data_IF_986097435125
#
_entry.id   IF_986097435125
#
_cell.length_a   1.000
_cell.length_b   1.000
_cell.length_c   1.000
_cell.angle_alpha   90.00
_cell.angle_beta   90.00
_cell.angle_gamma   90.00
#
_symmetry.space_group_name_H-M   'P 1'
#
loop_
_entity.id
_entity.type
_entity.pdbx_description
1 polymer ?
#
# COMPACT_ATOMS: atom_id res chain seq x y z
N UNK A 1 -10.11 -5.18 19.31
CA UNK A 1 -8.98 -6.04 20.12
C UNK A 1 -7.67 -5.93 18.92
N UNK A 2 -7.25 -5.69 18.09
CA UNK A 2 -6.28 -5.10 16.85
C UNK A 2 -5.25 -5.10 17.07
N UNK A 3 -4.63 -4.99 18.17
CA UNK A 3 -2.98 -4.65 18.63
C UNK A 3 -2.32 -6.04 17.84
N UNK A 4 -2.20 -6.84 17.47
CA UNK A 4 -1.29 -8.28 17.22
C UNK A 4 -0.61 -8.30 15.69
N UNK A 5 -1.01 -7.26 14.40
CA UNK A 5 -0.44 -7.09 13.60
C UNK A 5 0.22 -5.88 13.36
N UNK A 6 0.11 -4.90 14.53
CA UNK A 6 1.22 -3.94 14.58
C UNK A 6 2.32 -4.38 15.31
N UNK A 7 3.62 -3.73 14.64
CA UNK A 7 4.86 -4.02 15.83
C UNK A 7 5.20 -2.29 16.01
N UNK A 8 6.16 -2.62 17.46
CA UNK A 8 6.44 -1.48 18.10
C UNK A 8 7.52 -0.46 17.15
N UNK A 9 8.16 -1.45 16.02
CA UNK A 9 9.13 -0.67 15.02
C UNK A 9 8.38 -0.56 13.36
N UNK A 10 7.41 -0.51 13.93
CA UNK A 10 6.71 -0.13 12.74
C UNK A 10 6.72 1.33 12.30
N UNK A 11 6.40 2.23 13.20
CA UNK A 11 6.89 3.77 13.71
C UNK A 11 7.88 4.16 12.85
N UNK A 12 9.15 3.19 13.69
CA UNK A 12 10.48 3.78 13.61
C UNK A 12 11.03 3.46 11.94
N UNK A 13 10.13 2.43 11.36
CA UNK A 13 10.64 1.62 10.04
C UNK A 13 9.86 2.80 9.10
N UNK A 14 8.87 3.28 9.49
CA UNK A 14 8.05 4.70 8.75
C UNK A 14 9.04 5.85 8.73
N UNK A 15 9.24 6.04 9.91
CA UNK A 15 9.78 7.32 9.91
C UNK A 15 11.36 7.23 9.22
N UNK A 16 11.97 6.22 9.08
CA UNK A 16 13.52 5.88 8.55
C UNK A 16 13.14 6.28 6.81
N UNK A 17 11.94 5.46 6.61
CA UNK A 17 11.33 5.63 5.01
C UNK A 17 11.33 6.73 4.54
N UNK A 18 10.59 7.87 5.38
CA UNK A 18 9.95 8.54 5.17
C UNK A 18 10.95 10.16 5.03
N UNK A 19 12.36 9.44 5.61
CA UNK A 19 13.18 11.11 6.09
C UNK A 19 13.49 11.74 5.04
N UNK A 20 14.03 10.97 3.13
CA UNK A 20 13.97 11.92 2.30
C UNK A 20 12.77 12.53 1.95
N UNK A 21 11.64 12.41 1.82
CA UNK A 21 10.25 12.86 1.61
C UNK A 21 10.58 14.34 2.90
N UNK A 22 10.59 13.65 3.97
CA UNK A 22 10.47 14.58 4.82
C UNK A 22 11.22 16.02 4.59
N UNK A 23 12.81 15.96 4.79
CA UNK A 23 13.50 16.81 4.42
C UNK A 23 13.36 17.71 3.04
N UNK A 24 12.56 17.09 1.79
CA UNK A 24 12.02 17.85 0.82
C UNK A 24 10.71 18.65 1.57
N UNK A 25 9.72 18.43 1.92
CA UNK A 25 8.50 18.58 2.16
C UNK A 25 8.33 19.70 3.39
N UNK A 26 8.95 19.12 4.36
CA UNK A 26 8.93 19.90 5.61
C UNK A 26 9.61 21.07 5.86
N UNK A 27 10.61 21.51 5.31
CA UNK A 27 11.84 22.56 5.28
C UNK A 27 10.88 23.62 4.74
N UNK A 28 10.13 23.49 3.32
CA UNK A 28 9.24 24.43 2.60
C UNK A 28 8.35 24.71 3.28
N UNK A 29 7.47 23.97 3.44
CA UNK A 29 5.83 24.10 4.74
C UNK A 29 5.86 24.98 5.54
N UNK A 30 7.55 24.56 6.53
CA UNK A 30 7.81 24.97 8.14
C UNK A 30 8.00 26.27 8.08
N UNK A 31 8.84 26.95 7.07
CA UNK A 31 8.87 28.28 6.65
C UNK A 31 8.34 29.03 6.31
N UNK A 32 7.36 28.48 5.23
CA UNK A 32 6.13 29.06 4.72
C UNK A 32 5.03 29.67 5.24
N UNK A 33 4.91 28.84 6.63
CA UNK A 33 3.76 29.25 7.69
C UNK A 33 4.39 30.54 8.64
N UNK A 34 5.92 30.00 8.74
CA UNK A 34 6.07 31.03 9.64
C UNK A 34 6.59 32.51 9.47
N UNK A 35 6.68 32.55 8.30
CA UNK A 35 6.88 33.59 7.72
C UNK A 35 5.32 34.56 6.98
N UNK A 36 4.54 34.13 6.86
CA UNK A 36 3.86 34.32 5.92
C UNK A 36 2.51 34.51 6.46
N UNK A 37 1.92 33.66 7.90
CA UNK A 37 1.22 33.16 8.07
C UNK A 37 0.50 32.41 6.97
N UNK A 38 -1.07 32.27 7.50
CA UNK A 38 -2.02 31.67 6.39
C UNK A 38 -2.71 32.58 5.26
N UNK A 39 -2.18 33.10 4.66
CA UNK A 39 -2.98 33.93 3.27
C UNK A 39 -2.97 33.45 1.67
N UNK A 40 -3.45 34.17 0.85
CA UNK A 40 -3.73 33.78 -0.39
C UNK A 40 -2.17 33.90 -1.07
N UNK A 41 -1.25 34.21 -0.83
CA UNK A 41 0.36 34.02 -1.18
C UNK A 41 0.60 33.01 -0.30
N UNK A 42 0.34 32.70 0.68
CA UNK A 42 1.01 31.22 1.22
C UNK A 42 0.57 29.74 1.11
N UNK A 43 -1.01 30.09 0.35
CA UNK A 43 -1.90 28.80 0.06
C UNK A 43 -1.15 28.82 -1.60
N UNK A 44 -0.85 30.09 -2.39
CA UNK A 44 -0.15 29.68 -3.62
C UNK A 44 0.98 28.95 -3.37
N UNK A 45 1.89 28.94 -2.64
CA UNK A 45 3.37 28.57 -2.59
C UNK A 45 3.03 27.10 -2.13
N UNK A 46 2.24 27.25 -1.00
CA UNK A 46 1.69 25.35 -0.52
C UNK A 46 1.32 24.56 -1.76
N UNK A 47 0.28 24.76 -2.55
CA UNK A 47 -0.14 24.34 -3.76
C UNK A 47 1.23 23.61 -4.69
N UNK A 48 1.92 24.57 -4.62
CA UNK A 48 2.91 24.39 -5.85
C UNK A 48 4.04 23.48 -4.97
N UNK A 49 4.49 23.22 -3.45
CA UNK A 49 4.85 22.17 -2.80
C UNK A 49 4.51 21.32 -3.14
N UNK A 50 2.57 21.06 -2.43
CA UNK A 50 2.38 19.69 -2.36
C UNK A 50 2.01 19.39 -3.97
N UNK A 51 2.23 20.17 -5.33
CA UNK A 51 2.18 19.35 -6.34
C UNK A 51 3.43 19.04 -6.82
N UNK A 52 4.57 19.56 -6.39
CA UNK A 52 6.04 18.74 -6.82
C UNK A 52 6.32 17.43 -5.87
N UNK A 53 5.43 17.24 -5.12
CA UNK A 53 5.61 16.32 -4.02
C UNK A 53 4.93 14.96 -4.38
N UNK A 54 4.40 14.67 -5.84
CA UNK A 54 3.83 13.83 -6.10
C UNK A 54 2.15 13.85 -5.71
N UNK A 55 1.55 14.65 -4.98
CA UNK A 55 -0.11 14.56 -5.11
C UNK A 55 -1.11 14.74 -5.63
N UNK A 56 -0.41 15.13 -6.99
CA UNK A 56 -1.56 15.75 -8.19
C UNK A 56 -2.76 17.18 -7.43
N UNK A 57 -2.69 17.77 -9.07
CA UNK A 57 -3.86 18.27 -9.07
C UNK A 57 -4.71 18.31 -8.32
N UNK A 58 -5.69 17.65 -8.34
CA UNK A 58 -7.06 16.97 -8.06
C UNK A 58 -7.04 17.28 -6.14
N UNK A 59 -5.63 16.41 -5.62
CA UNK A 59 -5.72 16.31 -3.99
C UNK A 59 -5.16 17.53 -3.68
N UNK A 60 -4.19 18.53 -3.84
CA UNK A 60 -3.75 19.81 -3.62
C UNK A 60 -4.68 20.93 -3.82
N UNK A 61 -5.81 20.83 -4.53
CA UNK A 61 -6.43 22.04 -4.64
C UNK A 61 -7.66 21.48 -3.77
N UNK A 62 -7.95 20.27 -3.15
CA UNK A 62 -8.74 20.09 -1.75
C UNK A 62 -8.32 20.45 -0.81
N UNK A 63 -7.26 20.50 -0.93
CA UNK A 63 -6.17 20.64 0.59
C UNK A 63 -6.13 22.02 0.88
N UNK A 64 -6.04 22.68 -0.44
CA UNK A 64 -6.09 24.37 -0.66
C UNK A 64 -7.33 24.61 -0.30
N UNK A 65 -8.71 24.49 -0.44
CA UNK A 65 -9.73 24.41 -0.49
C UNK A 65 -9.84 24.29 1.20
N UNK A 66 -9.84 23.46 1.82
CA UNK A 66 -10.23 23.34 2.91
C UNK A 66 -9.08 24.55 4.13
N UNK A 67 -7.98 24.60 3.72
CA UNK A 67 -7.14 25.24 4.05
C UNK A 67 -7.56 26.34 4.36
N UNK A 68 -7.98 27.08 2.56
CA UNK A 68 -8.91 28.50 3.11
C UNK A 68 -9.90 28.87 3.33
N UNK A 69 -10.79 27.56 3.56
CA UNK A 69 -12.31 27.83 4.36
C UNK A 69 -12.06 27.87 5.63
N UNK A 70 -10.62 27.37 6.24
CA UNK A 70 -10.09 27.29 7.52
C UNK A 70 -9.80 28.94 7.61
N UNK A 71 -8.96 29.71 7.10
CA UNK A 71 -8.32 30.75 7.20
C UNK A 71 -9.39 31.99 7.10
N UNK A 72 -10.73 31.72 6.71
CA UNK A 72 -11.45 32.86 6.41
C UNK A 72 -12.03 32.82 7.60
N UNK A 73 -12.21 31.60 8.71
CA UNK A 73 -12.74 31.70 10.01
C UNK A 73 -12.04 31.81 11.35
N UNK A 74 -10.68 31.85 10.47
CA UNK A 74 -9.66 32.65 11.71
C UNK A 74 -9.12 34.03 11.96
N UNK A 75 -8.86 33.88 13.15
CA UNK A 75 -8.20 35.64 13.46
C UNK A 75 -6.77 35.60 12.97
N UNK A 76 -6.12 36.73 12.85
CA UNK A 76 -5.02 37.08 12.12
C UNK A 76 -3.74 36.75 13.12
N UNK A 77 -4.38 36.34 14.43
CA UNK A 77 -3.21 35.71 15.75
C UNK A 77 -3.05 34.59 15.40
N UNK A 78 -3.75 33.18 14.71
CA UNK A 78 -3.45 31.82 14.53
C UNK A 78 -1.54 31.76 14.00
N UNK A 79 -0.56 31.21 14.87
CA UNK A 79 0.61 30.78 14.88
C UNK A 79 0.57 29.78 13.71
N UNK A 80 1.81 29.86 13.56
CA UNK A 80 2.30 28.54 11.91
C UNK A 80 2.12 27.46 12.52
N UNK A 81 1.91 26.93 13.88
CA UNK A 81 1.91 25.88 14.35
C UNK A 81 0.67 25.39 14.27
N UNK A 82 -0.08 26.49 14.89
CA UNK A 82 -1.84 25.64 14.15
C UNK A 82 -2.26 25.84 13.22
N UNK A 83 -2.21 26.75 11.96
CA UNK A 83 -1.98 26.14 10.10
C UNK A 83 -1.15 25.02 9.90
N UNK A 84 -0.17 24.42 10.44
CA UNK A 84 0.29 23.12 10.63
C UNK A 84 0.00 21.75 11.00
N UNK A 85 -0.75 22.43 12.35
CA UNK A 85 -1.25 21.15 12.77
C UNK A 85 -3.05 20.88 12.19
N UNK A 86 -3.58 21.93 11.45
CA UNK A 86 -4.74 21.98 10.80
C UNK A 86 -4.32 20.97 9.71
N UNK A 87 -3.27 21.60 8.52
CA UNK A 87 -2.74 20.58 7.52
C UNK A 87 -2.35 19.18 8.10
N UNK A 88 -2.00 18.81 8.98
CA UNK A 88 -1.52 17.46 9.73
C UNK A 88 -3.24 16.87 9.68
N UNK A 89 -4.20 17.78 10.14
CA UNK A 89 -5.77 17.26 10.05
C UNK A 89 -5.99 16.86 9.26
N UNK A 90 -6.28 17.55 8.15
CA UNK A 90 -6.30 17.20 6.52
C UNK A 90 -5.99 16.25 6.39
N UNK A 91 -4.69 16.05 6.35
CA UNK A 91 -4.48 14.94 5.56
C UNK A 91 -4.39 13.55 6.36
N UNK A 92 -4.26 13.85 7.57
CA UNK A 92 -5.05 12.11 8.06
C UNK A 92 -6.22 12.30 7.60
N UNK A 93 -7.38 12.84 7.66
CA UNK A 93 -8.63 12.82 7.38
C UNK A 93 -9.09 12.52 5.93
N UNK A 94 -7.64 12.59 5.29
CA UNK A 94 -8.06 12.12 3.76
C UNK A 94 -7.12 10.53 3.96
N UNK A 95 -6.78 10.21 4.62
CA UNK A 95 -5.79 9.06 4.31
C UNK A 95 -6.60 8.00 5.89
N UNK A 96 -7.34 8.12 6.42
CA UNK A 96 -7.77 7.46 7.40
C UNK A 96 -9.36 7.11 7.03
N UNK A 97 -9.17 6.45 6.00
CA UNK A 97 -10.49 5.58 5.68
C UNK A 97 -10.23 4.54 5.77
N UNK A 98 -11.23 3.40 6.27
CA UNK A 98 -11.93 2.10 6.88
C UNK A 98 -10.84 0.67 5.85
N UNK A 99 -10.07 0.53 6.75
CA UNK A 99 -9.00 -0.69 6.61
C UNK A 99 -9.82 -2.34 6.38
N UNK A 100 -9.29 -2.58 5.61
CA UNK A 100 -9.74 -4.30 5.86
C UNK A 100 -8.82 -5.10 6.92
N UNK A 101 -9.15 -6.03 7.82
CA UNK A 101 -8.92 -6.11 8.38
C UNK A 101 -7.53 -7.67 7.87
N UNK A 102 -6.31 -7.25 8.25
CA UNK A 102 -5.35 -8.14 7.90
C UNK A 102 -4.59 -9.29 9.32
N UNK A 103 -5.48 -9.26 9.90
CA UNK A 103 -5.45 -10.46 10.56
C UNK A 103 -6.13 -11.71 10.47
N UNK A 104 -5.88 -13.23 10.16
CA UNK A 104 -6.30 -13.99 9.57
C UNK A 104 -7.34 -14.58 11.07
N UNK A 105 -7.61 -13.95 12.06
CA UNK A 105 -8.19 -14.75 13.42
C UNK A 105 -9.85 -14.52 12.80
N UNK A 106 -10.40 -14.01 12.07
CA UNK A 106 -11.65 -13.87 11.83
C UNK A 106 -12.28 -15.04 10.66
N UNK A 107 -11.44 -15.90 10.56
CA UNK A 107 -11.65 -16.80 9.14
C UNK A 107 -11.90 -18.88 9.44
N UNK A 108 -12.47 -18.90 8.98
CA UNK A 108 -12.34 -20.19 9.14
C UNK A 108 -12.44 -21.18 8.02
N UNK A 109 -11.13 -20.98 8.22
CA UNK A 109 -9.94 -21.53 7.21
C UNK A 109 -8.66 -21.19 6.57
N UNK A 110 -7.68 -20.93 5.50
CA UNK A 110 -7.14 -20.23 5.29
C UNK A 110 -7.92 -19.14 5.04
N UNK A 111 -6.54 -18.20 5.44
CA UNK A 111 -6.92 -16.47 5.12
C UNK A 111 -5.90 -16.30 3.72
N UNK A 112 -7.00 -15.89 2.29
CA UNK A 112 -6.18 -15.52 1.29
C UNK A 112 -5.65 -14.46 0.66
N UNK A 113 -4.25 -14.30 0.54
CA UNK A 113 -4.30 -12.71 -0.05
C UNK A 113 -3.77 -12.58 -1.32
N UNK A 114 -4.53 -12.13 -2.50
CA UNK A 114 -4.65 -12.31 -3.84
C UNK A 114 -3.59 -10.95 -4.11
N UNK A 115 -2.71 -11.12 -4.54
CA UNK A 115 -1.47 -10.30 -4.78
C UNK A 115 -1.75 -9.35 -5.96
N UNK A 116 -2.09 -8.25 -6.48
CA UNK A 116 -2.36 -7.55 -7.62
C UNK A 116 -1.02 -6.46 -7.95
N UNK A 117 -1.18 -5.89 -9.30
CA UNK A 117 -0.48 -4.86 -9.57
C UNK A 117 0.62 -5.41 -10.89
N UNK A 118 0.99 -3.91 -11.14
CA UNK A 118 2.32 -4.19 -12.30
C UNK A 118 3.50 -5.03 -12.43
N UNK A 119 3.89 -5.09 -12.98
CA UNK A 119 5.52 -5.44 -13.25
C UNK A 119 6.64 -4.96 -12.45
N UNK A 120 7.62 -4.85 -11.54
CA UNK A 120 8.56 -4.11 -11.03
C UNK A 120 7.65 -3.36 -10.01
N UNK A 121 6.13 -3.30 -9.85
CA UNK A 121 6.20 -2.54 -8.56
C UNK A 121 6.26 -3.75 -7.46
N UNK A 122 6.72 -4.86 -6.86
CA UNK A 122 7.68 -5.77 -5.96
C UNK A 122 6.38 -6.63 -5.26
N UNK A 123 5.47 -7.00 -6.06
CA UNK A 123 4.89 -8.33 -5.57
C UNK A 123 5.34 -9.46 -5.17
N UNK A 124 5.95 -9.87 -5.59
CA UNK A 124 6.78 -11.61 -5.43
C UNK A 124 7.77 -11.15 -4.17
N UNK A 125 8.20 -9.72 -3.91
CA UNK A 125 9.01 -9.29 -2.70
C UNK A 125 7.98 -9.01 -1.41
N UNK A 126 6.83 -8.55 -1.67
CA UNK A 126 6.16 -8.02 -0.87
C UNK A 126 5.44 -9.45 -0.45
N UNK A 127 5.42 -10.58 -1.28
CA UNK A 127 4.95 -11.97 -0.59
C UNK A 127 5.74 -12.54 0.34
N UNK A 128 6.92 -12.15 0.08
CA UNK A 128 7.84 -12.62 1.05
C UNK A 128 8.18 -11.86 2.16
N UNK A 129 8.05 -10.49 2.40
CA UNK A 129 7.55 -9.48 3.36
C UNK A 129 6.87 -9.96 4.48
N UNK A 130 5.48 -10.03 3.45
CA UNK A 130 4.36 -10.54 4.18
C UNK A 130 4.50 -12.11 4.84
N UNK A 131 4.69 -13.02 4.29
CA UNK A 131 5.15 -14.89 4.77
C UNK A 131 5.87 -14.34 6.05
N UNK A 132 6.99 -14.18 6.41
CA UNK A 132 8.14 -13.60 7.21
C UNK A 132 7.26 -12.99 8.25
N UNK A 133 6.46 -12.06 8.32
CA UNK A 133 5.80 -11.26 9.34
C UNK A 133 4.29 -11.88 9.39
N UNK A 134 3.94 -12.81 8.94
CA UNK A 134 3.11 -13.84 9.43
C UNK A 134 3.67 -15.11 10.13
N UNK A 135 4.86 -15.38 9.70
CA UNK A 135 5.79 -16.79 10.67
C UNK A 135 6.04 -15.87 11.85
N UNK A 136 6.31 -15.00 11.68
CA UNK A 136 6.54 -14.24 13.21
C UNK A 136 5.95 -13.97 14.16
N UNK A 137 4.24 -13.87 13.33
CA UNK A 137 3.31 -14.12 14.38
C UNK A 137 2.62 -15.72 14.75
N UNK A 138 3.57 -15.98 14.57
CA UNK A 138 3.71 -17.85 14.63
C UNK A 138 2.58 -18.17 14.06
N UNK A 139 2.07 -18.03 12.45
CA UNK A 139 0.75 -18.33 11.69
C UNK A 139 1.75 -19.24 10.71
N UNK A 140 1.75 -20.33 10.57
CA UNK A 140 1.91 -21.04 9.17
C UNK A 140 1.25 -20.33 7.71
N UNK A 141 2.43 -20.52 6.75
CA UNK A 141 2.11 -19.85 5.39
C UNK A 141 2.36 -20.81 4.17
N UNK A 142 1.66 -20.65 3.27
CA UNK A 142 2.01 -21.29 1.80
C UNK A 142 1.96 -20.13 0.73
N UNK A 143 2.49 -19.95 -0.16
CA UNK A 143 2.44 -19.14 -1.21
C UNK A 143 1.92 -19.93 -2.23
N UNK A 144 1.58 -19.13 -3.82
CA UNK A 144 1.15 -19.88 -4.77
C UNK A 144 1.62 -19.12 -6.06
N UNK A 145 2.69 -19.33 -7.05
CA UNK A 145 2.85 -19.27 -7.98
C UNK A 145 2.01 -19.09 -9.49
N UNK A 146 1.13 -18.00 -9.15
CA UNK A 146 -0.16 -17.78 -10.32
C UNK A 146 0.69 -16.78 -11.55
N UNK A 147 1.61 -15.95 -10.97
CA UNK A 147 2.57 -15.29 -12.48
C UNK A 147 3.49 -16.77 -13.35
N UNK A 148 2.31 -17.65 -14.12
CA UNK A 148 2.73 -18.51 -14.69
C UNK A 148 3.34 -18.37 -16.09
N UNK A 149 3.18 -17.07 -16.39
CA UNK A 149 4.00 -16.81 -17.77
C UNK A 149 5.32 -15.91 -18.06
N UNK A 150 5.96 -15.81 -16.30
CA UNK A 150 7.10 -15.65 -16.52
C UNK A 150 7.94 -16.57 -15.38
N UNK A 151 8.47 -17.86 -15.88
CA UNK A 151 8.94 -18.79 -15.34
C UNK A 151 10.22 -18.01 -14.14
N UNK A 152 11.10 -16.63 -14.66
CA UNK A 152 12.15 -16.07 -13.56
C UNK A 152 10.65 -15.62 -12.52
N UNK A 153 9.65 -15.30 -12.46
CA UNK A 153 9.06 -15.11 -11.24
C UNK A 153 8.98 -16.24 -10.34
N UNK A 154 7.71 -17.43 -10.70
CA UNK A 154 7.92 -18.76 -10.27
C UNK A 154 9.06 -18.99 -9.56
N UNK A 155 10.21 -18.79 -10.27
CA UNK A 155 11.51 -19.51 -9.34
C UNK A 155 11.79 -18.53 -8.43
N UNK A 156 11.90 -17.28 -8.78
CA UNK A 156 11.72 -16.28 -7.67
C UNK A 156 11.23 -16.23 -6.50
N UNK A 157 9.74 -16.60 -6.71
CA UNK A 157 9.17 -17.16 -5.63
C UNK A 157 9.31 -18.25 -4.62
N UNK A 158 9.85 -19.49 -5.43
CA UNK A 158 10.44 -20.51 -4.97
C UNK A 158 12.06 -20.26 -4.16
N UNK A 159 12.13 -19.86 -4.83
CA UNK A 159 13.66 -19.21 -4.10
C UNK A 159 13.47 -19.02 -2.29
N UNK A 160 12.54 -18.03 -2.38
CA UNK A 160 11.87 -17.28 -1.38
C UNK A 160 10.89 -18.18 -0.06
N UNK A 161 10.04 -19.00 -0.94
CA UNK A 161 10.26 -20.02 -0.22
C UNK A 161 10.99 -21.46 0.36
N UNK A 162 11.95 -21.40 -0.20
CA UNK A 162 13.51 -22.20 0.39
C UNK A 162 13.65 -20.99 1.45
N UNK A 163 13.91 -20.30 1.51
CA UNK A 163 14.42 -18.97 2.59
C UNK A 163 13.76 -19.16 3.65
N UNK A 164 12.44 -18.53 3.07
CA UNK A 164 11.41 -18.77 4.80
C UNK A 164 10.78 -20.40 5.15
N UNK A 165 11.34 -20.97 4.52
CA UNK A 165 10.90 -22.74 4.92
C UNK A 165 8.82 -22.64 4.53
N UNK A 166 8.85 -22.03 3.71
CA UNK A 166 7.11 -22.25 2.96
C UNK A 166 6.96 -23.23 1.92
N UNK A 167 5.93 -23.79 1.99
CA UNK A 167 5.63 -24.37 0.42
C UNK A 167 5.15 -23.75 -0.48
N UNK A 168 5.52 -23.60 -1.80
CA UNK A 168 5.21 -22.94 -2.37
C UNK A 168 5.13 -23.61 -3.80
N UNK A 169 3.23 -23.25 -3.97
CA UNK A 169 2.46 -24.17 -5.05
C UNK A 169 2.91 -23.68 -6.47
N UNK A 170 3.38 -24.55 -7.64
CA UNK A 170 3.95 -23.82 -9.05
C UNK A 170 3.28 -24.96 -9.95
N UNK A 171 2.70 -24.61 -11.11
CA UNK A 171 2.45 -25.66 -12.46
C UNK A 171 3.71 -25.51 -13.56
N UNK A 172 3.87 -25.81 -14.36
CA UNK A 172 4.50 -25.54 -15.49
C UNK A 172 4.01 -23.97 -16.62
N UNK A 173 5.43 -23.53 -16.74
CA UNK A 173 4.97 -22.47 -17.54
C UNK A 173 3.56 -22.32 -18.74
N UNK A 174 3.09 -21.37 -18.54
CA UNK A 174 1.95 -21.32 -18.96
C UNK A 174 1.00 -21.81 -18.53
N UNK A 175 1.26 -22.89 -17.62
CA UNK A 175 -0.25 -23.21 -16.80
C UNK A 175 -0.95 -21.79 -16.37
N UNK A 176 -2.65 -22.50 -16.32
CA UNK A 176 -3.61 -21.48 -15.66
C UNK A 176 -3.67 -21.09 -14.37
N UNK A 177 -3.37 -19.56 -14.51
CA UNK A 177 -3.03 -19.18 -13.34
C UNK A 177 -4.52 -19.61 -12.54
N UNK A 178 -5.64 -19.36 -12.94
CA UNK A 178 -6.76 -19.71 -11.69
C UNK A 178 -6.88 -21.11 -11.17
N UNK A 179 -6.20 -22.12 -11.78
CA UNK A 179 -5.72 -23.63 -11.38
C UNK A 179 -4.43 -23.33 -10.37
N UNK A 180 -3.49 -22.67 -10.43
CA UNK A 180 -2.72 -22.54 -9.28
C UNK A 180 -3.08 -21.62 -8.10
N UNK A 181 -3.90 -20.83 -8.05
CA UNK A 181 -4.86 -20.10 -7.13
C UNK A 181 -5.49 -21.37 -6.39
N UNK A 182 -6.34 -22.54 -7.16
CA UNK A 182 -7.23 -23.07 -6.43
C UNK A 182 -6.57 -24.23 -5.83
N UNK A 183 -5.09 -25.00 -6.54
CA UNK A 183 -4.99 -25.61 -5.71
C UNK A 183 -3.95 -25.27 -4.47
N UNK A 184 -3.59 -23.69 -4.16
CA UNK A 184 -2.80 -23.50 -3.74
C UNK A 184 -3.75 -22.91 -1.71
N UNK A 185 -4.95 -23.30 -2.63
CA UNK A 185 -6.14 -22.89 -1.32
C UNK A 185 -6.68 -24.24 -1.01
N UNK A 186 -6.64 -24.62 -1.61
CA UNK A 186 -7.27 -26.32 -1.81
C UNK A 186 -5.79 -27.22 -0.41
N UNK A 187 -4.69 -26.87 -1.09
CA UNK A 187 -3.66 -27.23 0.01
C UNK A 187 -3.80 -26.78 1.19
N UNK A 188 -3.59 -25.15 1.27
CA UNK A 188 -3.34 -24.57 2.47
C UNK A 188 -5.04 -25.25 3.81
N UNK A 189 -6.23 -25.42 2.99
CA UNK A 189 -7.09 -26.16 3.88
C UNK A 189 -6.54 -27.50 4.02
N UNK A 190 -6.40 -28.61 3.07
CA UNK A 190 -6.17 -29.54 3.66
C UNK A 190 -4.95 -29.90 4.54
N UNK A 191 -3.51 -28.92 4.98
CA UNK A 191 -2.32 -28.92 5.30
C UNK A 191 -2.77 -27.99 6.39
N UNK A 192 -4.20 -27.30 6.62
CA UNK A 192 -4.47 -26.94 7.74
C UNK A 192 -3.60 -25.15 8.22
N UNK A 193 -3.32 -24.50 6.95
CA UNK A 193 -1.87 -23.47 7.04
C UNK A 193 -2.92 -22.58 7.13
N UNK A 194 -2.70 -21.29 8.22
CA UNK A 194 -3.34 -20.45 8.78
C UNK A 194 -3.63 -19.31 7.40
N UNK A 195 -2.34 -19.12 6.23
CA UNK A 195 -2.23 -18.17 5.22
C UNK A 195 -1.74 -19.12 3.74
N UNK A 196 -2.72 -18.07 2.85
CA UNK A 196 -2.19 -18.80 1.54
C UNK A 196 -1.91 -17.23 0.99
N UNK A 197 -1.00 -16.81 -0.04
CA UNK A 197 -0.38 -15.85 -0.46
C UNK A 197 -0.33 -16.09 -2.16
N UNK A 198 -0.80 -15.45 -2.96
CA UNK A 198 -1.04 -15.90 -4.40
C UNK A 198 -0.44 -14.76 -5.06
N UNK A 199 0.51 -14.99 -5.67
CA UNK A 199 1.26 -14.29 -6.78
C UNK A 199 0.52 -13.81 -8.28
N UNK A 200 0.15 -13.17 -9.09
CA UNK A 200 -0.29 -12.86 -9.95
C UNK A 200 0.63 -12.03 -10.88
N UNK A 201 0.17 -12.29 -12.55
CA UNK A 201 0.98 -11.56 -13.86
C UNK A 201 0.54 -9.99 -13.35
N UNK A 202 1.60 -9.13 -13.75
CA UNK A 202 1.25 -7.63 -13.83
C UNK A 202 1.45 -6.90 -15.23
N UNK A 203 1.21 -8.06 -16.42
CA UNK A 203 1.42 -7.13 -17.85
C UNK A 203 0.76 -6.17 -17.98
N UNK A 204 0.95 -5.55 -17.92
CA UNK A 204 -0.03 -4.14 -18.58
C UNK A 204 0.11 -4.23 -20.26
N UNK A 205 0.63 -4.73 -20.96
CA UNK A 205 0.64 -5.03 -22.49
C UNK A 205 -1.01 -5.74 -22.80
N UNK A 206 -2.08 -5.81 -23.64
CA UNK A 206 -3.08 -5.98 -23.80
C UNK A 206 -4.06 -6.07 -22.59
N UNK A 207 -3.93 -5.23 -21.96
CA UNK A 207 -5.23 -4.86 -20.81
C UNK A 207 -6.15 -5.63 -21.04
N UNK A 208 -7.08 -6.16 -22.04
CA UNK A 208 -7.94 -6.84 -21.44
C UNK A 208 -7.71 -8.35 -21.28
N UNK A 209 -6.87 -8.79 -21.81
CA UNK A 209 -6.26 -10.12 -21.58
C UNK A 209 -6.06 -10.44 -20.11
N UNK A 210 -5.08 -9.30 -19.76
CA UNK A 210 -4.63 -9.48 -17.93
C UNK A 210 -5.72 -9.15 -16.89
N UNK A 211 -6.72 -8.55 -17.04
CA UNK A 211 -7.69 -8.22 -16.45
C UNK A 211 -9.27 -9.29 -16.29
N UNK A 212 -8.96 -10.26 -17.42
CA UNK A 212 -9.87 -11.23 -17.27
C UNK A 212 -9.31 -12.36 -16.59
N UNK A 213 -7.82 -12.58 -17.05
CA UNK A 213 -6.90 -13.28 -16.19
C UNK A 213 -6.98 -12.84 -14.61
N UNK A 214 -7.09 -11.74 -14.13
CA UNK A 214 -6.95 -11.55 -12.74
C UNK A 214 -8.36 -11.54 -12.27
N UNK A 215 -9.80 -11.23 -12.70
CA UNK A 215 -11.13 -11.19 -12.75
C UNK A 215 -11.13 -13.09 -12.19
N UNK A 216 -10.73 -13.99 -13.68
CA UNK A 216 -10.74 -15.51 -13.06
C UNK A 216 -10.08 -15.91 -11.93
N UNK A 217 -8.95 -15.64 -11.41
CA UNK A 217 -7.93 -15.62 -10.20
C UNK A 217 -9.05 -15.27 -9.21
N UNK A 218 -9.21 -14.33 -9.05
CA UNK A 218 -10.43 -13.65 -7.92
C UNK A 218 -11.38 -14.89 -7.82
N UNK A 219 -12.44 -14.88 -8.85
CA UNK A 219 -13.78 -15.64 -8.71
C UNK A 219 -13.17 -17.11 -8.17
N UNK A 220 -12.15 -17.63 -8.70
CA UNK A 220 -11.80 -18.99 -8.32
C UNK A 220 -11.48 -18.67 -6.70
N UNK A 221 -10.42 -18.00 -6.33
CA UNK A 221 -10.28 -17.72 -4.72
C UNK A 221 -11.33 -17.02 -3.88
N UNK A 222 -12.36 -16.51 -4.72
CA UNK A 222 -13.39 -16.05 -3.50
C UNK A 222 -15.01 -17.20 -3.62
N UNK A 223 -14.99 -18.68 -4.58
CA UNK A 223 -15.50 -19.36 -4.64
C UNK A 223 -14.92 -20.67 -3.64
N UNK A 224 -13.99 -20.45 -2.83
CA UNK A 224 -12.74 -21.30 -2.63
C UNK A 224 -12.74 -20.84 -0.98
N UNK A 225 -13.19 -19.85 -0.55
CA UNK A 225 -13.06 -19.62 0.77
C UNK A 225 -14.24 -18.51 1.21
N UNK A 226 -14.36 -18.53 2.31
CA UNK A 226 -15.34 -17.19 2.74
C UNK A 226 -15.31 -15.89 2.73
N UNK A 227 -15.92 -15.34 2.34
CA UNK A 227 -15.84 -13.72 1.76
C UNK A 227 -14.92 -12.81 2.76
N UNK A 228 -14.88 -13.10 4.23
CA UNK A 228 -14.62 -12.73 5.33
C UNK A 228 -12.83 -13.44 5.06
N UNK A 229 -12.24 -13.89 4.41
CA UNK A 229 -11.50 -14.89 4.50
C UNK A 229 -10.40 -14.63 3.34
N UNK A 230 -10.71 -13.65 2.63
CA UNK A 230 -10.42 -13.12 1.27
C UNK A 230 -9.96 -11.76 1.30
N UNK A 231 -8.45 -11.56 0.78
CA UNK A 231 -7.80 -10.16 0.78
C UNK A 231 -7.25 -9.52 -0.16
N UNK A 232 -7.60 -8.74 -1.11
CA UNK A 232 -6.60 -8.25 -2.58
C UNK A 232 -5.98 -7.36 -2.10
N UNK A 233 -4.49 -7.17 -2.46
CA UNK A 233 -4.05 -6.31 -2.10
C UNK A 233 -3.02 -6.05 -3.45
N UNK A 234 -2.74 -4.61 -3.47
CA UNK A 234 -2.45 -3.73 -4.79
C UNK A 234 -1.12 -2.84 -4.44
N UNK A 235 -0.34 -3.79 -4.65
CA UNK A 235 1.57 -3.84 -5.28
C UNK A 235 1.14 -2.19 -5.71
N UNK A 236 1.81 -0.85 -5.49
CA UNK A 236 2.33 -0.24 -6.24
C UNK A 236 3.56 0.12 -5.67
N UNK A 237 4.11 0.67 -6.77
CA UNK A 237 5.35 1.12 -6.57
C UNK A 237 5.95 2.62 -6.19
N UNK A 238 5.93 3.28 -5.12
CA UNK A 238 6.11 4.61 -4.63
C UNK A 238 6.95 5.63 -5.48
N UNK A 239 8.18 4.81 -6.05
CA UNK A 239 9.33 5.81 -7.25
C UNK A 239 8.52 6.08 -8.49
N UNK A 240 7.43 5.74 -9.12
CA UNK A 240 6.60 5.77 -10.00
C UNK A 240 5.99 7.09 -9.71
N UNK A 241 5.47 7.21 -8.70
CA UNK A 241 4.73 8.44 -8.41
C UNK A 241 3.44 8.76 -8.69
N UNK A 242 2.89 9.28 -10.16
CA UNK A 242 1.60 9.78 -10.95
C UNK A 242 1.31 8.41 -11.63
N UNK A 243 2.08 8.12 -12.50
CA UNK A 243 2.35 6.65 -13.29
C UNK A 243 2.16 5.69 -12.98
N UNK A 244 2.55 5.56 -11.60
CA UNK A 244 1.92 3.98 -10.78
C UNK A 244 0.68 3.90 -10.64
N UNK A 245 0.08 5.57 -10.23
CA UNK A 245 -1.02 5.37 -9.47
C UNK A 245 -2.29 5.30 -10.86
N UNK A 246 -1.74 5.95 -12.17
CA UNK A 246 -2.21 5.82 -13.24
C UNK A 246 -3.07 4.19 -14.11
N UNK A 247 -1.74 3.34 -13.44
CA UNK A 247 -1.77 1.85 -13.69
C UNK A 247 -2.81 1.33 -12.33
N UNK A 248 -2.33 1.39 -11.60
CA UNK A 248 -3.60 1.10 -10.52
C UNK A 248 -4.71 0.73 -10.72
N UNK A 249 -5.11 2.59 -11.02
CA UNK A 249 -6.66 2.39 -11.84
C UNK A 249 -7.37 1.54 -11.94
N UNK A 250 -6.73 1.32 -12.85
CA UNK A 250 -6.93 -0.44 -14.12
C UNK A 250 -7.06 -1.06 -13.39
N UNK A 251 -6.49 -1.72 -12.17
CA UNK A 251 -6.32 -3.25 -11.54
C UNK A 251 -7.88 -2.85 -10.57
N UNK A 252 -8.12 -1.52 -9.50
CA UNK A 252 -9.13 -1.03 -8.91
C UNK A 252 -10.75 -1.18 -9.35
N UNK A 253 -10.72 -1.03 -10.61
CA UNK A 253 -11.59 -1.09 -11.65
C UNK A 253 -12.17 -2.64 -11.99
N UNK A 254 -10.74 -3.37 -12.08
CA UNK A 254 -11.30 -4.94 -12.40
C UNK A 254 -11.35 -6.02 -11.12
N UNK A 255 -11.18 -5.43 -10.28
CA UNK A 255 -11.37 -6.21 -9.28
C UNK A 255 -11.34 -5.43 -7.83
N UNK A 256 -12.15 -5.81 -6.70
CA UNK A 256 -12.35 -5.44 -5.32
C UNK A 256 -10.94 -5.24 -4.70
N UNK A 257 -10.21 -4.33 -4.58
CA UNK A 257 -9.10 -4.13 -3.84
C UNK A 257 -9.43 -3.53 -2.70
N UNK A 258 -8.48 -4.38 -1.37
CA UNK A 258 -8.89 -4.67 0.23
C UNK A 258 -7.95 -3.04 0.50
N UNK A 259 -6.83 -3.46 0.05
CA UNK A 259 -6.07 -2.08 0.52
C UNK A 259 -4.77 -2.50 -0.71
N UNK A 260 -3.68 -1.44 -0.59
CA UNK A 260 -2.40 -1.39 -1.21
C UNK A 260 -1.25 -1.16 -0.59
N UNK A 261 -0.41 -2.19 -0.59
CA UNK A 261 1.05 -2.28 -0.41
C UNK A 261 1.70 -1.17 -1.24
N UNK A 262 2.49 -0.06 -0.75
CA UNK A 262 3.07 0.86 -1.19
C UNK A 262 4.34 0.24 -0.81
N UNK A 263 5.10 0.37 -1.48
CA UNK A 263 7.03 -0.64 -1.94
C UNK A 263 7.41 0.95 -1.80
N UNK A 264 9.06 0.80 -1.90
CA UNK A 264 9.91 1.22 -2.22
C UNK A 264 9.64 2.57 -1.54
N UNK A 265 9.51 2.81 -0.56
CA UNK A 265 8.88 4.59 0.24
C UNK A 265 10.35 5.02 0.63
N UNK A 266 11.55 4.32 0.96
CA UNK A 266 12.83 4.82 1.12
C UNK A 266 13.62 5.21 -0.08
N UNK A 267 13.36 4.62 -0.66
CA UNK A 267 13.90 4.78 -2.16
C UNK A 267 12.98 6.66 -2.62
N UNK A 268 12.10 6.60 -1.92
CA UNK A 268 11.50 7.81 -2.55
C UNK A 268 11.22 9.27 -2.13
N UNK A 269 11.92 10.32 -2.73
CA UNK A 269 11.13 11.85 -2.05
C UNK A 269 9.81 12.17 -2.41
N UNK A 270 8.78 11.50 -3.05
CA UNK A 270 8.09 11.41 -3.55
C UNK A 270 6.69 10.94 -2.78
N UNK A 271 6.68 10.73 -1.23
CA UNK A 271 6.20 10.26 -0.62
C UNK A 271 4.53 10.17 -0.47
N UNK A 272 4.00 11.50 -1.25
CA UNK A 272 2.78 12.16 -1.01
C UNK A 272 2.13 11.32 -1.80
N UNK A 273 2.54 10.68 -2.97
CA UNK A 273 1.40 9.58 -3.38
C UNK A 273 0.07 9.17 -2.65
N UNK A 274 0.60 8.60 -1.51
CA UNK A 274 -0.04 7.94 -0.50
C UNK A 274 -1.36 8.78 -0.51
N UNK A 275 -1.77 9.69 -0.98
CA UNK A 275 -3.11 10.76 -0.89
C UNK A 275 -3.97 10.58 -2.07
N UNK A 276 -3.13 10.74 -3.17
CA UNK A 276 -4.11 10.48 -4.41
C UNK A 276 -4.27 9.11 -4.33
N UNK A 277 -3.77 7.87 -4.27
CA UNK A 277 -4.34 6.89 -3.40
C UNK A 277 -5.52 6.64 -3.00
N UNK A 278 -5.43 6.64 -2.09
CA UNK A 278 -6.54 7.10 -0.89
C UNK A 278 -7.53 8.00 -1.64
N UNK A 279 -7.87 9.03 -1.96
CA UNK A 279 -8.83 9.73 -2.54
C UNK A 279 -9.11 9.32 -3.56
N UNK A 280 -8.30 9.08 -4.80
CA UNK A 280 -9.13 8.79 -6.17
C UNK A 280 -9.47 7.22 -6.44
N UNK A 281 -8.86 6.50 -5.50
CA UNK A 281 -8.90 5.07 -5.91
C UNK A 281 -10.06 4.06 -4.56
N UNK A 282 -10.15 4.89 -3.52
CA UNK A 282 -11.04 4.84 -2.20
C UNK A 282 -10.73 3.72 -1.44
N UNK A 283 -9.22 2.88 -1.48
CA UNK A 283 -8.89 2.03 -1.28
C UNK A 283 -7.62 2.54 -0.51
N UNK A 284 -7.59 1.66 1.04
CA UNK A 284 -6.62 2.23 1.98
C UNK A 284 -5.51 1.72 1.55
N UNK A 285 -4.38 2.15 2.37
CA UNK A 285 -3.37 1.90 2.48
C UNK A 285 -2.67 1.06 3.42
N UNK A 286 -2.67 -0.32 3.35
CA UNK A 286 -2.53 -1.56 4.08
C UNK A 286 -1.20 -1.20 4.85
N UNK A 287 0.01 -1.54 3.92
CA UNK A 287 1.10 -1.73 4.29
C UNK A 287 2.02 -0.69 3.47
N UNK A 288 3.55 -0.42 4.08
CA UNK A 288 4.04 0.38 3.08
C UNK A 288 5.53 -0.72 3.50
N UNK A 289 6.66 -0.87 2.41
CA UNK A 289 8.13 -1.08 2.16
C UNK A 289 9.01 -0.04 2.16
N UNK A 290 9.58 -0.11 3.48
CA UNK A 290 10.29 0.73 4.30
C UNK A 290 11.70 0.40 4.02
N UNK A 291 12.61 -0.78 2.69
CA UNK A 291 13.82 -1.00 2.48
C UNK A 291 13.86 -2.31 1.92
N UNK A 292 14.97 -2.51 1.52
CA UNK A 292 15.17 -4.08 0.87
C UNK A 292 15.23 -5.52 1.74
N UNK A 293 15.45 -5.28 3.20
CA UNK A 293 15.25 -6.27 3.58
C UNK A 293 13.62 -6.82 3.70
N UNK A 294 13.62 -8.02 4.51
CA UNK A 294 12.25 -8.94 4.72
C UNK A 294 11.83 -8.17 5.61
N UNK A 295 12.35 -7.47 6.82
CA UNK A 295 11.80 -6.81 8.23
C UNK A 295 11.76 -5.42 7.69
N UNK A 296 11.99 -4.78 6.37
CA UNK A 296 11.65 -3.76 5.94
C UNK A 296 10.24 -3.62 5.33
N UNK A 297 8.92 -3.79 6.20
CA UNK A 297 7.87 -3.75 6.03
C UNK A 297 7.10 -3.10 7.22
N UNK A 298 6.16 -2.10 7.26
CA UNK A 298 5.54 -1.79 8.15
C UNK A 298 3.80 -1.70 8.30
N UNK A 299 3.31 -1.82 8.99
CA UNK A 299 1.27 -1.30 8.96
C UNK A 299 0.97 0.27 8.67
N UNK A 300 0.62 0.15 7.63
CA UNK A 300 0.29 2.06 7.49
C UNK A 300 -0.68 2.22 8.83
N UNK A 301 -0.23 3.70 9.06
CA UNK A 301 -1.07 4.30 9.98
C UNK A 301 -1.23 5.72 9.01
N UNK A 302 -1.94 6.08 9.50
CA UNK A 302 -2.32 7.52 8.98
C UNK A 302 -2.04 8.82 9.79
N UNK A 303 -1.80 8.42 10.74
CA UNK A 303 -1.60 9.35 11.97
C UNK A 303 -0.20 9.81 11.69
N UNK A 304 0.53 8.18 11.84
CA UNK A 304 2.06 8.29 11.60
C UNK A 304 2.93 8.44 10.94
N UNK A 305 2.16 8.49 9.44
CA UNK A 305 2.46 8.77 8.15
C UNK A 305 2.97 10.09 8.39
N UNK A 306 1.25 11.11 8.67
CA UNK A 306 1.47 12.78 8.70
C UNK A 306 2.21 12.84 9.63
N UNK A 307 2.33 12.66 10.93
CA UNK A 307 3.36 13.26 11.83
C UNK A 307 4.98 13.14 11.35
N UNK A 308 5.23 12.03 10.91
CA UNK A 308 6.49 11.60 10.33
C UNK A 308 6.79 12.87 8.82
N UNK A 309 5.64 12.62 8.22
CA UNK A 309 5.46 13.95 7.28
C UNK A 309 6.04 15.03 7.40
N UNK A 310 5.00 15.67 8.12
CA UNK A 310 4.91 17.02 8.91
C UNK A 310 5.59 16.81 10.46
N UNK A 311 6.58 16.10 10.66
CA UNK A 311 7.02 17.00 11.77
C UNK A 311 8.04 17.90 12.06
N UNK A 312 7.97 19.12 12.74
CA UNK A 312 8.85 20.02 13.42
C UNK A 312 9.36 19.05 14.34
N UNK A 313 11.09 19.24 14.16
CA UNK A 313 12.04 18.17 15.18
C UNK A 313 13.16 19.39 15.00
#
# INVERSE_FOLDING_TARGET
>A
MVFRFHKRDDKDNLDKALSKTRLSILGQIGNLFKSSGLNEESLNDLEDILVASDLGLQTTEQIITLLSARAATTTNTDSGDKSISFLKKILTDILDIKSSDWDPISCDGPFVILMVGVNGAGKTTTIAKLSKRYIEMGKTVIAGAGDTFRAGASEQLKAWGKTLSIDVISHQQGADPGAVAFDTIAAARSRKVDVAIIDTAGRLQGKSNLMEELKKIYSVSAKSVDDSCLRVLLTIDATTGQNGLSQARSFGEAIPCDGVFLSKLDGSAKGGIVLPIVKDMRIPIAFVGTGEHLEDIAVFNAKSFVDSLVSIR
#
